data_IF_618016243359
#
_entry.id   IF_618016243359
#
_cell.length_a   1.000
_cell.length_b   1.000
_cell.length_c   1.000
_cell.angle_alpha   90.00
_cell.angle_beta   90.00
_cell.angle_gamma   90.00
#
_symmetry.space_group_name_H-M   'P 1'
#
loop_
_entity.id
_entity.type
_entity.pdbx_description
1 polymer ?
#
# COMPACT_ATOMS: atom_id res chain seq x y z
N UNK A 1 2.52 -3.55 -7.27
CA UNK A 1 0.92 -4.42 -7.64
C UNK A 1 -0.33 -3.44 -7.01
N UNK A 2 -0.41 -3.41 -5.81
CA UNK A 2 -1.58 -2.22 -5.17
C UNK A 2 -2.08 -0.81 -5.69
N UNK A 3 -1.13 -0.57 -6.36
CA UNK A 3 -1.50 1.05 -7.17
C UNK A 3 -2.15 0.29 -8.07
N UNK A 4 -2.45 -0.68 -9.30
CA UNK A 4 -3.00 -1.06 -10.37
C UNK A 4 -4.31 -1.14 -9.54
N UNK A 5 -4.43 -2.30 -8.90
CA UNK A 5 -5.46 -2.77 -7.67
C UNK A 5 -6.25 -1.27 -7.60
N UNK A 6 -5.89 -0.36 -7.21
CA UNK A 6 -6.64 0.74 -6.54
C UNK A 6 -7.34 1.72 -8.06
N UNK A 7 -5.95 1.98 -8.83
CA UNK A 7 -6.34 2.31 -9.64
C UNK A 7 -8.11 1.94 -10.69
N UNK A 8 -7.29 0.66 -10.93
CA UNK A 8 -8.84 -0.04 -11.79
C UNK A 8 -9.84 -0.24 -10.75
N UNK A 9 -10.28 -0.24 -9.70
CA UNK A 9 -11.15 -0.19 -8.38
C UNK A 9 -11.66 1.45 -9.33
N UNK A 10 -11.15 2.55 -8.83
CA UNK A 10 -11.42 3.81 -9.36
C UNK A 10 -12.20 3.82 -11.12
N UNK A 11 -11.30 3.12 -11.64
CA UNK A 11 -11.72 3.07 -13.17
C UNK A 11 -13.38 2.04 -13.51
N UNK A 12 -13.65 1.19 -12.45
CA UNK A 12 -14.65 0.67 -12.36
C UNK A 12 -14.56 -0.74 -13.42
N UNK A 13 -13.36 -0.97 -13.17
CA UNK A 13 -12.95 -2.34 -13.17
C UNK A 13 -13.79 -4.01 -13.02
N UNK A 14 -14.21 -3.48 -11.61
CA UNK A 14 -15.20 -4.69 -10.92
C UNK A 14 -16.60 -4.59 -11.14
N UNK A 15 -16.83 -5.70 -12.68
CA UNK A 15 -18.53 -4.64 -12.86
C UNK A 15 -19.72 -5.60 -11.74
N UNK A 16 -19.60 -6.63 -11.18
CA UNK A 16 -20.21 -7.14 -10.30
C UNK A 16 -20.31 -6.85 -9.13
N UNK A 17 -21.37 -7.00 -8.21
CA UNK A 17 -20.81 -6.44 -6.54
C UNK A 17 -19.92 -7.55 -5.92
N UNK A 18 -19.93 -8.53 -6.07
CA UNK A 18 -18.71 -9.60 -6.21
C UNK A 18 -17.29 -9.47 -6.11
N UNK A 19 -17.49 -9.24 -7.23
CA UNK A 19 -15.83 -8.40 -8.12
C UNK A 19 -15.20 -7.45 -6.78
N UNK A 20 -16.66 -6.32 -6.99
CA UNK A 20 -16.33 -5.16 -5.86
C UNK A 20 -15.45 -6.08 -4.73
N UNK A 21 -16.72 -6.49 -3.60
CA UNK A 21 -16.68 -7.41 -2.63
C UNK A 21 -14.78 -8.19 -2.22
N UNK A 22 -14.33 -8.57 -3.29
CA UNK A 22 -13.04 -9.42 -3.71
C UNK A 22 -12.07 -8.48 -3.92
N UNK A 23 -12.03 -7.12 -4.08
CA UNK A 23 -11.44 -6.60 -4.48
C UNK A 23 -11.22 -5.60 -3.02
N UNK A 24 -11.76 -5.08 -2.15
CA UNK A 24 -12.23 -4.64 -1.58
C UNK A 24 -12.03 -5.96 0.02
N UNK A 25 -12.13 -6.87 -0.27
CA UNK A 25 -11.23 -8.21 1.18
C UNK A 25 -9.79 -7.71 1.13
N UNK A 26 -9.25 -7.96 -0.41
CA UNK A 26 -7.79 -8.27 -0.29
C UNK A 26 -7.06 -6.76 0.25
N UNK A 27 -8.20 -5.76 0.27
CA UNK A 27 -7.84 -4.22 0.30
C UNK A 27 -7.66 -3.90 2.05
N UNK A 28 -9.12 -4.52 3.00
CA UNK A 28 -8.98 -4.50 3.93
C UNK A 28 -8.10 -5.43 4.71
N UNK A 29 -7.39 -6.66 3.60
CA UNK A 29 -6.64 -7.36 3.95
C UNK A 29 -5.47 -6.60 4.67
N UNK A 30 -4.89 -5.97 3.42
CA UNK A 30 -3.85 -4.85 3.59
C UNK A 30 -3.74 -3.78 4.69
N UNK A 31 -4.53 -3.42 4.88
CA UNK A 31 -4.88 -2.44 5.94
C UNK A 31 -4.57 -3.07 7.60
N UNK A 32 -5.23 -4.58 7.48
CA UNK A 32 -4.60 -5.17 8.61
C UNK A 32 -3.64 -5.81 8.87
N UNK A 33 -2.80 -5.86 8.21
CA UNK A 33 -1.55 -6.29 7.91
C UNK A 33 -0.83 -5.24 8.59
N UNK A 34 -0.89 -4.10 8.28
CA UNK A 34 -0.17 -3.10 8.91
C UNK A 34 -0.74 -2.87 10.83
N UNK A 35 -2.24 -2.94 10.46
CA UNK A 35 -2.52 -3.02 12.28
C UNK A 35 -1.18 -4.15 12.95
N UNK A 36 -1.80 -5.24 12.72
CA UNK A 36 -1.47 -6.31 13.46
C UNK A 36 0.37 -6.64 13.10
N UNK A 37 1.35 -6.03 12.62
CA UNK A 37 2.58 -5.98 12.05
C UNK A 37 3.27 -4.92 12.96
N UNK A 38 2.39 -3.81 13.05
CA UNK A 38 2.94 -2.93 13.90
C UNK A 38 2.54 -3.57 15.89
N UNK A 39 1.42 -3.81 16.29
CA UNK A 39 1.36 -4.20 17.39
C UNK A 39 1.93 -5.24 17.67
N UNK A 40 2.36 -6.37 16.88
CA UNK A 40 3.04 -7.73 17.26
C UNK A 40 4.59 -7.15 17.40
N UNK A 41 5.38 -6.02 16.64
CA UNK A 41 6.70 -5.75 16.67
C UNK A 41 6.89 -4.92 18.10
N UNK A 42 6.07 -3.99 18.29
CA UNK A 42 6.12 -2.83 19.68
C UNK A 42 5.37 -4.33 20.85
N UNK A 43 5.61 -5.28 21.07
CA UNK A 43 5.03 -6.57 21.86
C UNK A 43 3.88 -5.98 22.37
N UNK A 44 3.11 -5.64 21.89
CA UNK A 44 1.56 -5.28 22.34
C UNK A 44 0.20 -6.30 21.94
N UNK A 45 0.48 -7.58 20.64
CA UNK A 45 -0.15 -8.27 20.67
C UNK A 45 0.77 -9.58 20.39
N UNK A 46 0.08 -10.83 20.96
CA UNK A 46 0.92 -12.09 20.45
C UNK A 46 0.57 -12.73 18.98
N UNK A 47 1.28 -13.39 18.63
CA UNK A 47 1.00 -14.37 17.45
C UNK A 47 -0.80 -14.66 16.94
N UNK A 48 -1.55 -15.18 18.30
CA UNK A 48 -2.38 -15.76 18.62
C UNK A 48 -3.49 -14.09 18.42
N UNK A 49 -2.92 -13.42 18.99
CA UNK A 49 -3.82 -11.67 18.50
C UNK A 49 -4.15 -11.49 17.40
N UNK A 50 -3.20 -11.57 16.89
CA UNK A 50 -2.93 -11.28 15.47
C UNK A 50 -4.01 -11.87 14.62
N UNK A 51 -3.76 -13.55 14.72
CA UNK A 51 -4.62 -14.36 14.23
C UNK A 51 -5.91 -13.99 14.02
N UNK A 52 -6.53 -13.79 15.44
CA UNK A 52 -8.15 -13.63 15.88
C UNK A 52 -7.94 -11.92 15.17
N UNK A 53 -7.22 -11.58 14.89
CA UNK A 53 -7.99 -10.08 14.20
C UNK A 53 -8.17 -10.03 12.91
N UNK A 54 -7.31 -11.00 12.17
CA UNK A 54 -7.08 -11.14 10.75
C UNK A 54 -8.57 -12.06 10.91
N UNK A 55 -9.23 -13.15 11.78
CA UNK A 55 -10.05 -14.16 11.34
C UNK A 55 -11.29 -12.97 11.68
N UNK A 56 -11.78 -12.21 12.78
CA UNK A 56 -12.38 -11.71 13.34
C UNK A 56 -13.01 -10.38 12.55
N UNK A 57 -11.81 -9.41 12.16
CA UNK A 57 -12.36 -7.84 11.94
C UNK A 57 -12.36 -8.44 9.99
N UNK A 58 -11.04 -9.27 9.07
CA UNK A 58 -10.72 -9.21 8.00
C UNK A 58 -12.47 -10.76 7.53
N UNK A 59 -12.30 -11.43 8.07
CA UNK A 59 -13.20 -12.88 7.47
C UNK A 59 -12.08 -13.50 6.81
N UNK A 60 -10.49 -13.46 7.42
CA UNK A 60 -10.26 -14.38 7.02
C UNK A 60 -10.36 -16.06 7.63
N UNK A 61 -10.38 -17.10 7.28
CA UNK A 61 -10.69 -18.57 7.28
C UNK A 61 -9.19 -18.67 7.92
N UNK A 62 -9.18 -19.41 9.30
CA UNK A 62 -8.40 -19.77 10.13
C UNK A 62 -6.84 -20.07 9.74
N UNK A 63 -6.65 -21.43 8.93
CA UNK A 63 -5.51 -21.01 8.34
C UNK A 63 -5.39 -20.95 7.25
N UNK A 64 -5.87 -19.87 6.47
CA UNK A 64 -5.19 -18.83 6.31
C UNK A 64 -5.16 -17.56 7.04
N UNK A 65 -5.30 -16.92 7.89
CA UNK A 65 -4.78 -16.18 9.06
C UNK A 65 -3.86 -16.19 9.52
N UNK A 66 -3.59 -17.79 10.49
CA UNK A 66 -2.79 -18.16 10.95
C UNK A 66 -1.29 -18.25 9.99
N UNK A 67 -1.56 -18.97 8.96
CA UNK A 67 -0.41 -18.91 7.66
C UNK A 67 0.58 -17.27 7.32
N UNK A 68 -0.61 -16.30 7.31
CA UNK A 68 0.02 -15.28 7.01
C UNK A 68 0.56 -14.28 8.07
N UNK A 69 0.18 -14.41 9.25
CA UNK A 69 0.91 -14.07 10.84
C UNK A 69 1.96 -14.39 10.91
N UNK A 70 2.02 -16.20 10.84
CA UNK A 70 3.30 -16.57 10.87
C UNK A 70 4.27 -15.87 9.53
N UNK A 71 4.11 -16.18 8.36
CA UNK A 71 4.76 -16.01 7.42
C UNK A 71 5.40 -14.18 7.62
N UNK A 72 4.68 -13.41 8.22
CA UNK A 72 5.08 -11.98 8.73
C UNK A 72 6.05 -11.97 9.73
N UNK A 73 5.96 -13.36 10.25
CA UNK A 73 6.91 -12.93 11.60
C UNK A 73 8.16 -13.94 11.53
N UNK A 74 8.08 -15.43 10.85
CA UNK A 74 9.42 -16.27 10.42
C UNK A 74 10.29 -15.57 9.25
N UNK A 75 11.27 -14.92 9.62
CA UNK A 75 12.71 -14.61 9.02
C UNK A 75 13.03 -14.80 7.80
N UNK A 76 11.59 -14.67 6.77
CA UNK A 76 12.34 -14.58 5.37
C UNK A 76 11.95 -12.43 5.41
N UNK A 77 11.82 -12.26 5.73
CA UNK A 77 11.33 -10.70 5.97
C UNK A 77 11.81 -10.03 6.93
N UNK A 78 12.38 -8.92 6.65
CA UNK A 78 12.36 -7.59 7.57
C UNK A 78 11.11 -7.37 8.49
N UNK A 79 11.14 -7.00 9.40
CA UNK A 79 10.30 -6.20 10.05
C UNK A 79 9.27 -5.03 9.73
N UNK A 80 8.60 -5.76 9.78
CA UNK A 80 7.45 -4.21 8.83
C UNK A 80 7.44 -4.32 7.44
N UNK A 81 8.31 -5.11 6.71
CA UNK A 81 7.75 -5.68 5.31
C UNK A 81 6.34 -5.45 4.76
N UNK A 82 5.94 -5.82 5.56
CA UNK A 82 4.04 -6.28 5.14
C UNK A 82 3.78 -5.09 4.75
N UNK A 83 3.90 -4.08 5.55
CA UNK A 83 3.40 -2.25 5.44
C UNK A 83 3.93 -1.99 3.86
N UNK A 84 4.85 -2.21 3.08
CA UNK A 84 5.23 -1.27 2.13
C UNK A 84 4.56 -1.83 0.68
N UNK A 85 3.51 -2.85 1.09
CA UNK A 85 2.71 -2.96 0.07
C UNK A 85 1.89 -1.79 0.16
N UNK A 86 0.66 -1.79 1.15
CA UNK A 86 -0.58 -0.70 1.59
C UNK A 86 0.07 0.73 0.85
N UNK A 87 1.61 0.72 1.85
CA UNK A 87 1.91 2.58 1.83
C UNK A 87 2.26 2.87 0.63
N UNK A 88 3.43 1.86 -0.30
CA UNK A 88 4.08 2.65 -1.52
C UNK A 88 2.76 2.68 -2.39
N UNK A 89 2.31 1.89 -2.46
CA UNK A 89 0.92 2.00 -3.05
C UNK A 89 0.04 3.04 -3.26
N UNK A 90 -0.06 3.86 -2.03
CA UNK A 90 -1.05 4.32 -1.65
C UNK A 90 -0.33 5.71 -1.39
N UNK A 91 0.80 5.64 -1.55
CA UNK A 91 2.40 6.76 -2.06
C UNK A 91 2.22 7.29 -3.71
N UNK A 92 2.09 5.92 -4.45
CA UNK A 92 2.42 5.90 -5.97
C UNK A 92 0.59 6.68 -6.14
N UNK A 93 -0.01 6.18 -6.02
CA UNK A 93 -1.57 6.38 -6.35
C UNK A 93 -1.67 8.11 -6.00
N UNK A 94 -1.13 8.74 -5.10
CA UNK A 94 -1.04 9.88 -4.81
C UNK A 94 -0.72 10.98 -5.60
N UNK A 95 0.61 10.59 -6.05
CA UNK A 95 1.51 10.92 -7.33
C UNK A 95 1.01 10.94 -8.57
N UNK A 96 0.22 9.71 -8.36
CA UNK A 96 -0.48 9.46 -10.19
C UNK A 96 -1.66 11.06 -9.88
N UNK A 97 -2.35 10.84 -8.80
CA UNK A 97 -3.70 11.81 -8.65
C UNK A 97 -2.71 13.42 -8.46
N UNK A 98 -1.48 13.32 -8.37
CA UNK A 98 -1.38 14.93 -8.28
C UNK A 98 -1.02 15.48 -9.71
N UNK A 99 -0.39 14.34 -10.54
CA UNK A 99 0.03 14.49 -12.17
C UNK A 99 -0.89 14.46 -13.24
N UNK A 100 -1.23 12.92 -13.05
CA UNK A 100 -2.71 12.62 -13.78
C UNK A 100 -4.38 13.61 -13.45
N UNK A 101 -4.40 13.27 -12.47
CA UNK A 101 -5.82 13.97 -11.66
C UNK A 101 -5.92 15.27 -11.53
N UNK A 102 -4.79 16.25 -11.93
CA UNK A 102 -4.77 17.80 -12.39
C UNK A 102 -4.52 17.77 -13.80
N UNK A 103 -4.02 16.77 -14.23
CA UNK A 103 -4.64 16.89 -15.97
C UNK A 103 -2.91 17.60 -16.50
N UNK A 104 -1.63 17.07 -15.35
CA UNK A 104 -0.82 17.62 -16.02
C UNK A 104 0.04 16.80 -16.92
N UNK A 105 -0.36 15.23 -17.26
CA UNK A 105 0.33 14.56 -17.42
C UNK A 105 -0.85 13.17 -17.81
N UNK A 106 -0.53 12.48 -19.11
CA UNK A 106 -1.36 11.45 -19.30
C UNK A 106 -1.10 10.17 -18.28
N UNK A 107 -1.71 8.78 -18.02
CA UNK A 107 -1.47 7.90 -17.37
C UNK A 107 -0.11 6.91 -18.20
N UNK A 108 -0.39 7.00 -19.39
CA UNK A 108 0.92 6.17 -20.65
C UNK A 108 2.45 7.20 -19.93
N UNK A 109 2.31 8.12 -20.40
CA UNK A 109 3.16 9.23 -19.48
C UNK A 109 3.93 8.72 -18.11
N UNK A 110 2.46 8.76 -17.42
CA UNK A 110 2.97 8.72 -15.95
C UNK A 110 3.42 7.29 -15.80
N UNK A 111 3.05 6.09 -15.84
CA UNK A 111 3.40 4.77 -16.35
C UNK A 111 4.91 4.60 -16.67
N UNK A 112 5.53 5.42 -17.89
CA UNK A 112 6.62 4.92 -18.63
C UNK A 112 7.83 5.92 -17.83
N UNK A 113 7.41 6.91 -16.90
CA UNK A 113 8.31 7.43 -16.72
C UNK A 113 8.80 6.56 -15.44
N UNK A 114 7.85 6.20 -14.65
CA UNK A 114 7.68 5.21 -13.07
C UNK A 114 8.68 4.35 -13.12
N UNK A 115 8.28 3.84 -14.36
CA UNK A 115 8.92 2.35 -15.01
C UNK A 115 10.87 3.12 -15.34
N UNK A 116 11.21 3.63 -15.53
CA UNK A 116 12.05 4.65 -16.75
C UNK A 116 13.30 4.85 -15.03
N UNK A 117 12.53 5.15 -13.83
CA UNK A 117 13.41 5.93 -13.02
C UNK A 117 13.68 4.63 -11.83
N UNK A 118 12.99 3.32 -11.84
CA UNK A 118 13.34 2.53 -11.52
C UNK A 118 13.28 2.14 -9.74
N UNK A 119 14.20 1.58 -9.31
CA UNK A 119 14.25 1.47 -8.03
C UNK A 119 14.54 2.61 -7.36
N UNK A 120 13.57 3.33 -6.49
CA UNK A 120 13.43 4.79 -5.81
C UNK A 120 12.87 4.71 -4.46
N UNK A 121 12.93 5.41 -3.18
CA UNK A 121 12.60 5.76 -2.30
C UNK A 121 10.65 7.05 -3.25
N UNK A 122 10.38 6.60 -2.59
CA UNK A 122 8.97 7.44 -3.22
C UNK A 122 8.89 8.72 -2.93
N UNK A 123 9.49 9.52 -2.21
CA UNK A 123 10.16 10.84 -1.62
C UNK A 123 11.12 11.26 -3.17
N UNK A 124 11.98 10.76 -3.71
CA UNK A 124 12.72 10.90 -4.27
C UNK A 124 12.24 10.69 -6.05
N UNK A 125 11.66 9.59 -5.94
CA UNK A 125 10.50 9.57 -7.32
C UNK A 125 9.36 10.61 -7.76
N UNK A 126 8.99 11.05 -6.23
CA UNK A 126 8.11 12.34 -6.64
C UNK A 126 8.66 13.77 -7.29
N UNK A 127 10.00 13.05 -6.37
CA UNK A 127 11.25 15.08 -6.65
C UNK A 127 11.34 15.10 -7.58
N UNK A 128 11.65 13.68 -9.06
CA UNK A 128 12.15 13.33 -9.96
C UNK A 128 10.93 13.63 -10.93
N UNK A 129 10.02 12.83 -10.51
CA UNK A 129 8.49 12.95 -11.28
C UNK A 129 7.77 15.05 -11.34
N UNK A 130 7.59 15.37 -10.29
CA UNK A 130 7.41 17.12 -9.67
C UNK A 130 8.68 18.19 -10.55
N UNK A 131 9.95 17.69 -10.86
CA UNK A 131 11.35 18.42 -10.84
C UNK A 131 11.16 19.29 -10.05
N UNK A 132 10.83 18.98 -8.27
CA UNK A 132 11.28 19.51 -7.56
C UNK A 132 12.87 19.16 -6.83
N UNK A 133 13.39 19.86 -6.39
CA UNK A 133 14.70 20.14 -5.76
C UNK A 133 14.59 19.58 -4.40
N UNK A 134 15.74 19.02 -4.52
CA UNK A 134 15.73 18.17 -3.10
C UNK A 134 17.32 18.86 -2.26
N UNK A 135 17.03 19.43 -1.02
CA UNK A 135 18.62 20.10 -0.42
C UNK A 135 18.98 18.49 0.47
N UNK A 136 20.51 18.44 0.59
CA UNK A 136 21.04 17.49 1.56
C UNK A 136 20.49 17.42 2.81
N UNK A 137 19.43 17.83 3.43
CA UNK A 137 18.54 17.93 4.64
C UNK A 137 17.31 17.89 4.40
N UNK A 138 16.75 17.93 3.42
CA UNK A 138 15.60 17.45 3.21
C UNK A 138 14.56 16.51 3.91
N UNK A 139 13.66 17.35 4.74
CA UNK A 139 12.69 16.54 5.82
C UNK A 139 11.30 16.41 4.73
N UNK A 140 11.14 15.04 4.73
CA UNK A 140 9.72 14.89 3.79
C UNK A 140 8.26 15.32 4.88
N UNK A 141 7.55 16.43 4.08
CA UNK A 141 6.80 17.11 4.53
C UNK A 141 5.26 16.63 3.67
N UNK A 142 5.70 16.01 2.94
CA UNK A 142 4.32 15.28 2.00
C UNK A 142 3.81 14.59 2.26
N UNK A 143 2.08 14.50 2.83
CA UNK A 143 1.13 13.95 3.18
C UNK A 143 0.47 13.25 2.13
N UNK A 144 0.70 12.28 1.96
CA UNK A 144 -0.02 11.22 0.30
C UNK A 144 -1.44 10.59 1.38
N UNK A 145 -1.62 10.68 2.53
CA UNK A 145 -2.74 10.13 3.39
C UNK A 145 -4.06 10.96 3.20
N UNK A 146 -3.85 12.36 3.01
CA UNK A 146 -5.20 13.38 3.18
C UNK A 146 -6.36 12.61 2.71
N UNK A 147 -6.82 11.50 2.75
CA UNK A 147 -8.10 11.60 1.62
C UNK A 147 -9.29 12.33 2.15
N UNK A 148 -9.61 12.88 1.06
CA UNK A 148 -10.84 13.89 1.29
C UNK A 148 -12.08 13.20 0.60
#
# INVERSE_FOLDING_TARGET
>A
TLYWELLLYRMGFAKTPEERIGMLFWRMHRCARITFSIKFHLGEWTPQQCVDYLVNKVGHEPANAHGEVKRSFEGSYDPLYQLAYLIGGLQLLSISDELVGSGKMSYTKFHDRVIKENYLPMEMLRAILTNQKLESDHQAKWKFYNFK
#
